data_IF_023153664356
#
_entry.id   IF_023153664356
#
_cell.length_a   1.000
_cell.length_b   1.000
_cell.length_c   1.000
_cell.angle_alpha   90.00
_cell.angle_beta   90.00
_cell.angle_gamma   90.00
#
_symmetry.space_group_name_H-M   'P 1'
#
loop_
_entity.id
_entity.type
_entity.pdbx_description
1 polymer ?
#
# COMPACT_ATOMS: atom_id res chain seq x y z
N UNK A 1 -11.15 14.68 13.09
CA UNK A 1 -11.01 15.79 12.16
C UNK A 1 -9.71 15.82 12.02
N UNK A 2 -9.06 15.46 10.68
CA UNK A 2 -7.60 16.35 10.56
C UNK A 2 -7.88 17.42 9.57
N UNK A 3 -6.79 18.44 9.94
CA UNK A 3 -6.52 19.82 8.83
C UNK A 3 -4.74 20.36 9.32
N UNK A 4 -4.54 21.34 8.22
CA UNK A 4 -3.02 21.45 8.64
C UNK A 4 -3.00 23.51 8.13
N UNK A 5 -2.34 23.36 9.09
CA UNK A 5 -2.03 25.04 8.96
C UNK A 5 -0.46 24.99 9.17
N UNK A 6 0.00 25.80 7.36
CA UNK A 6 1.70 25.41 7.34
C UNK A 6 2.42 24.11 6.90
N UNK A 7 2.92 23.96 7.86
CA UNK A 7 3.75 22.71 7.45
C UNK A 7 3.23 21.77 9.32
N UNK A 8 2.56 22.05 9.75
CA UNK A 8 1.89 21.27 11.15
C UNK A 8 0.69 21.03 10.83
N UNK A 9 0.41 19.61 11.33
CA UNK A 9 -1.30 18.78 11.25
C UNK A 9 -1.44 18.66 12.45
N UNK A 10 -2.81 18.90 12.70
CA UNK A 10 -3.90 18.95 13.99
C UNK A 10 -4.69 17.90 13.90
N UNK A 11 -5.19 17.24 14.78
CA UNK A 11 -6.40 16.44 14.93
C UNK A 11 -6.80 16.80 16.05
N UNK A 12 -8.59 16.62 16.07
CA UNK A 12 -9.40 16.99 17.14
C UNK A 12 -10.74 16.07 16.76
N UNK A 13 -11.01 15.69 17.73
CA UNK A 13 -12.37 14.90 17.70
C UNK A 13 -13.78 15.35 17.19
N UNK A 14 -14.23 14.68 16.70
CA UNK A 14 -15.66 15.18 15.95
C UNK A 14 -17.01 15.18 16.84
N UNK A 15 -16.86 15.39 17.89
CA UNK A 15 -18.15 15.14 18.72
C UNK A 15 -19.42 16.51 18.45
N UNK A 16 -20.34 16.34 18.75
CA UNK A 16 -21.31 17.48 18.34
C UNK A 16 -21.01 18.80 18.68
N UNK A 17 -20.30 19.17 19.70
CA UNK A 17 -19.60 20.14 20.10
C UNK A 17 -18.79 20.70 19.29
N UNK A 18 -18.50 19.98 18.04
CA UNK A 18 -17.25 21.16 17.72
C UNK A 18 -17.61 20.96 15.56
N UNK A 19 -18.82 20.42 15.07
CA UNK A 19 -19.67 20.41 14.10
C UNK A 19 -19.40 21.46 13.55
N UNK A 20 -19.56 22.90 13.96
CA UNK A 20 -19.39 24.21 13.97
C UNK A 20 -18.24 24.30 12.61
N UNK A 21 -17.08 23.84 12.82
CA UNK A 21 -15.68 23.98 12.54
C UNK A 21 -15.99 23.75 10.82
N UNK A 22 -16.60 22.72 10.36
CA UNK A 22 -16.83 22.44 9.13
C UNK A 22 -17.14 23.71 8.17
N UNK A 23 -18.77 24.74 9.11
CA UNK A 23 -19.60 25.58 8.60
C UNK A 23 -18.37 26.83 8.61
N UNK A 24 -17.75 26.97 9.60
CA UNK A 24 -16.97 27.89 8.88
C UNK A 24 -15.89 27.54 8.51
N UNK A 25 -15.15 26.93 7.73
CA UNK A 25 -14.29 26.42 6.84
C UNK A 25 -14.82 27.25 5.64
N UNK A 26 -16.30 27.12 5.30
CA UNK A 26 -16.81 27.12 3.88
C UNK A 26 -16.63 28.31 3.45
N UNK A 27 -16.53 29.47 4.85
CA UNK A 27 -16.31 31.00 3.95
C UNK A 27 -14.87 31.14 3.29
N UNK A 28 -13.75 30.71 3.98
CA UNK A 28 -12.79 30.27 3.50
C UNK A 28 -12.40 29.70 2.17
N UNK A 29 -13.32 28.66 2.23
CA UNK A 29 -13.06 27.47 1.02
C UNK A 29 -13.72 28.23 -0.26
N UNK A 30 -14.60 29.25 -0.10
CA UNK A 30 -15.19 29.71 -1.35
C UNK A 30 -14.39 30.85 -2.43
N UNK A 31 -13.45 31.17 -1.13
CA UNK A 31 -12.52 32.40 -2.14
C UNK A 31 -11.35 32.27 -2.18
N UNK A 32 -11.25 30.29 -1.83
CA UNK A 32 -9.77 29.22 -2.51
C UNK A 32 -9.98 28.75 -3.49
N UNK A 33 -8.74 28.98 -3.59
CA UNK A 33 -8.33 27.53 -4.91
C UNK A 33 -8.06 26.32 -4.28
N UNK A 34 -8.34 25.29 -4.79
CA UNK A 34 -7.54 23.97 -4.57
C UNK A 34 -6.26 23.95 -4.94
N UNK A 35 -5.30 23.18 -4.20
CA UNK A 35 -4.35 23.17 -4.89
C UNK A 35 -3.73 21.92 -4.58
N UNK A 36 -3.17 21.22 -5.65
CA UNK A 36 -2.91 20.28 -5.48
C UNK A 36 -1.97 19.40 -3.96
N UNK A 37 -2.54 18.78 -3.21
CA UNK A 37 -1.60 18.77 -1.42
C UNK A 37 -0.35 18.48 -2.30
N UNK A 38 1.00 19.09 -2.09
CA UNK A 38 2.22 18.57 -1.99
C UNK A 38 2.61 18.67 -0.72
N UNK A 39 2.50 17.95 -0.26
CA UNK A 39 2.87 17.06 0.93
C UNK A 39 3.46 15.78 0.08
N UNK A 40 4.88 16.02 -0.61
CA UNK A 40 5.43 14.53 -0.46
C UNK A 40 5.21 13.58 0.85
N UNK A 41 3.87 12.87 0.73
CA UNK A 41 4.29 11.62 1.36
C UNK A 41 5.40 11.13 0.93
N UNK A 42 6.03 11.20 2.40
CA UNK A 42 7.43 10.03 2.12
C UNK A 42 6.61 8.94 1.83
N UNK A 43 7.42 8.37 0.76
CA UNK A 43 6.85 7.78 -0.29
C UNK A 43 6.78 6.31 0.67
N UNK A 44 5.43 6.24 1.34
CA UNK A 44 5.42 5.14 2.01
C UNK A 44 6.24 4.11 1.29
N UNK A 45 6.84 3.35 1.96
CA UNK A 45 7.97 2.44 1.34
C UNK A 45 7.30 1.22 1.52
N UNK A 46 7.02 1.23 -0.16
CA UNK A 46 6.79 0.59 -0.96
C UNK A 46 8.07 -0.40 -0.55
N UNK A 47 8.30 -1.28 0.47
CA UNK A 47 9.22 -2.47 0.71
C UNK A 47 10.14 -2.44 -0.54
N UNK A 48 10.93 -1.86 -1.06
CA UNK A 48 12.01 -2.19 -1.65
C UNK A 48 11.61 -3.47 -2.55
N UNK A 49 11.38 -3.82 -3.50
CA UNK A 49 10.96 -5.08 -4.04
C UNK A 49 13.01 -5.35 -3.85
N UNK A 50 13.15 -6.23 -3.16
CA UNK A 50 14.25 -7.59 -3.17
C UNK A 50 14.73 -7.21 -4.55
N UNK A 51 15.62 -6.93 -5.15
CA UNK A 51 16.18 -7.17 -6.48
C UNK A 51 16.21 -8.46 -6.73
N UNK A 52 14.98 -9.06 -7.60
CA UNK A 52 14.96 -10.19 -8.41
C UNK A 52 13.56 -10.89 -8.68
N UNK A 53 12.81 -10.03 -8.85
CA UNK A 53 11.30 -10.74 -9.56
C UNK A 53 11.16 -9.79 -10.79
N UNK A 54 11.47 -9.89 -11.89
CA UNK A 54 10.86 -9.37 -13.04
C UNK A 54 9.34 -9.37 -12.96
N UNK A 55 8.35 -9.33 -13.92
CA UNK A 55 6.99 -9.27 -14.78
C UNK A 55 6.78 -10.99 -14.70
N UNK A 56 6.77 -11.53 -12.97
CA UNK A 56 6.47 -12.80 -13.45
C UNK A 56 4.85 -13.31 -13.14
N UNK A 57 4.43 -13.12 -14.65
CA UNK A 57 2.81 -13.36 -15.48
C UNK A 57 2.61 -13.96 -13.97
N UNK A 58 1.10 -13.40 -13.83
CA UNK A 58 -0.22 -13.78 -13.10
C UNK A 58 -0.04 -15.40 -12.70
N UNK A 59 0.02 -15.51 -14.74
CA UNK A 59 0.21 -17.23 -14.46
C UNK A 59 1.27 -18.03 -13.97
N UNK A 60 2.55 -17.58 -13.92
CA UNK A 60 3.74 -18.37 -13.53
C UNK A 60 3.36 -18.06 -11.74
N UNK A 61 2.93 -17.18 -11.11
CA UNK A 61 2.30 -16.86 -9.61
C UNK A 61 1.39 -17.97 -9.22
N UNK A 62 0.53 -18.52 -10.17
CA UNK A 62 -0.64 -19.63 -10.26
C UNK A 62 0.37 -20.63 -9.98
N UNK A 63 0.92 -21.28 -10.92
CA UNK A 63 1.99 -22.47 -10.74
C UNK A 63 2.87 -22.12 -9.46
N UNK A 64 3.33 -21.50 -9.21
CA UNK A 64 4.17 -21.50 -7.77
C UNK A 64 3.18 -21.60 -6.48
N UNK A 65 2.13 -21.37 -6.58
CA UNK A 65 1.26 -21.18 -5.34
C UNK A 65 0.60 -22.22 -4.97
N UNK A 66 0.51 -23.62 -6.51
CA UNK A 66 -0.47 -24.70 -6.55
C UNK A 66 0.90 -25.87 -6.47
N UNK A 67 1.95 -25.19 -6.83
CA UNK A 67 3.07 -26.35 -6.40
C UNK A 67 3.62 -26.35 -4.97
N UNK A 68 2.97 -24.90 -4.55
CA UNK A 68 3.89 -24.91 -2.87
C UNK A 68 2.98 -25.56 -2.00
N UNK A 69 1.62 -25.57 -2.47
CA UNK A 69 0.23 -25.82 -1.56
C UNK A 69 0.51 -26.95 -1.71
N UNK A 70 1.01 -28.09 -2.94
CA UNK A 70 1.18 -29.67 -3.03
C UNK A 70 2.07 -29.98 -2.35
N UNK A 71 3.38 -29.09 -2.04
CA UNK A 71 4.73 -29.17 -1.18
C UNK A 71 4.31 -28.84 0.50
N UNK A 72 3.28 -29.28 1.00
CA UNK A 72 3.36 -28.47 2.17
C UNK A 72 3.54 -26.49 2.44
N UNK A 73 3.99 -25.92 1.69
CA UNK A 73 4.41 -24.40 2.27
C UNK A 73 2.96 -23.73 2.47
N UNK A 74 3.21 -23.20 3.31
CA UNK A 74 2.14 -21.96 3.90
C UNK A 74 1.95 -20.79 2.73
N UNK A 75 1.28 -20.55 1.62
CA UNK A 75 1.34 -19.56 0.73
C UNK A 75 -0.06 -18.53 0.93
N UNK A 76 0.25 -17.28 0.27
CA UNK A 76 -1.38 -16.60 0.67
C UNK A 76 -2.31 -16.85 -0.45
N UNK A 77 -3.00 -16.71 -0.22
CA UNK A 77 -4.33 -16.99 -1.47
C UNK A 77 -4.31 -15.72 -2.62
N UNK A 78 -3.21 -14.94 -2.06
CA UNK A 78 -3.74 -13.30 -3.06
C UNK A 78 -2.51 -12.61 -2.77
N UNK A 79 -1.85 -12.02 -3.90
CA UNK A 79 -0.80 -11.27 -3.83
C UNK A 79 0.62 -11.76 -4.24
N UNK A 80 1.59 -11.06 -3.36
CA UNK A 80 3.10 -11.94 -3.65
C UNK A 80 3.27 -12.55 -2.77
N UNK A 81 4.25 -13.38 -3.43
CA UNK A 81 4.28 -14.73 -3.27
C UNK A 81 6.04 -14.38 -2.82
N UNK A 82 6.05 -15.03 -1.20
CA UNK A 82 7.79 -15.18 -0.32
C UNK A 82 8.41 -15.68 -0.79
N UNK A 83 9.46 -14.90 -1.05
CA UNK A 83 11.15 -15.37 -2.12
C UNK A 83 11.48 -16.57 -1.67
N UNK A 84 11.04 -17.03 -0.35
CA UNK A 84 11.66 -18.49 -0.05
C UNK A 84 11.02 -19.76 -0.56
N UNK A 85 9.83 -19.11 -1.12
CA UNK A 85 9.14 -20.39 -2.09
C UNK A 85 9.26 -20.05 -3.47
N UNK A 86 9.74 -18.86 -4.37
CA UNK A 86 9.52 -18.99 -5.54
C UNK A 86 11.23 -19.73 -5.86
N UNK A 87 12.12 -19.23 -4.44
CA UNK A 87 13.52 -20.25 -5.13
C UNK A 87 13.56 -21.24 -5.10
N UNK A 88 12.47 -22.03 -3.51
CA UNK A 88 12.33 -23.43 -3.77
C UNK A 88 11.96 -24.26 -5.11
N UNK A 89 10.91 -23.18 -5.80
CA UNK A 89 9.97 -23.61 -6.76
C UNK A 89 10.94 -23.67 -8.20
N UNK A 90 12.07 -22.53 -8.43
CA UNK A 90 13.19 -22.49 -9.22
C UNK A 90 14.27 -23.67 -8.97
N UNK A 91 14.77 -23.55 -7.26
CA UNK A 91 15.67 -25.24 -7.33
C UNK A 91 14.74 -26.31 -7.80
N UNK A 92 13.70 -26.25 -7.58
CA UNK A 92 13.11 -27.64 -8.03
C UNK A 92 12.72 -27.64 -9.92
N UNK A 93 12.88 -26.65 -10.63
CA UNK A 93 12.30 -26.73 -12.03
C UNK A 93 13.37 -26.80 -12.42
N UNK A 94 14.87 -26.18 -12.52
CA UNK A 94 16.16 -25.48 -12.52
C UNK A 94 16.80 -26.24 -12.57
N UNK A 95 16.33 -27.94 -12.80
CA UNK A 95 16.86 -28.79 -12.63
C UNK A 95 17.36 -29.44 -14.66
N UNK A 96 17.85 -28.90 -15.40
CA UNK A 96 18.33 -28.98 -16.66
C UNK A 96 19.73 -28.24 -16.50
#
# INVERSE_FOLDING_TARGET
MHFGIGDTTYEFDTTPQRAAFRTDLLTYLEVSRSVPYSHATPPKTTRVPAAGSGPTSTEQKRAIRDWARTNGFRVSDRGCIPGDIVEAFEAAHNSA
#
